data_IF_384296421654
#
_entry.id   IF_384296421654
#
_cell.length_a   1.000
_cell.length_b   1.000
_cell.length_c   1.000
_cell.angle_alpha   90.00
_cell.angle_beta   90.00
_cell.angle_gamma   90.00
#
_symmetry.space_group_name_H-M   'P 1'
#
loop_
_entity.id
_entity.type
_entity.pdbx_description
1 polymer ?
#
# COMPACT_ATOMS: atom_id res chain seq x y z
N UNK A 1 -1.79 -17.21 -21.65
CA UNK A 1 -1.73 -15.94 -22.37
C UNK A 1 -1.04 -16.20 -23.50
N UNK A 2 -1.55 -16.94 -24.63
CA UNK A 2 -1.02 -17.58 -25.76
C UNK A 2 -0.94 -16.88 -26.79
N UNK A 3 0.13 -15.93 -27.18
CA UNK A 3 0.76 -14.86 -28.32
C UNK A 3 1.07 -16.20 -29.26
N UNK A 4 0.39 -16.63 -30.16
CA UNK A 4 0.58 -17.35 -31.24
C UNK A 4 1.03 -16.54 -32.54
N UNK A 5 2.60 -16.95 -32.94
CA UNK A 5 2.98 -17.00 -34.00
C UNK A 5 2.52 -16.93 -35.52
N UNK A 6 1.61 -16.23 -35.55
CA UNK A 6 0.70 -16.31 -36.72
C UNK A 6 1.40 -16.46 -38.17
N UNK A 7 1.82 -15.04 -37.98
CA UNK A 7 2.69 -15.06 -39.39
C UNK A 7 4.12 -14.48 -39.84
N UNK A 8 4.80 -15.50 -40.31
CA UNK A 8 6.66 -14.51 -40.47
C UNK A 8 6.46 -13.40 -41.26
N UNK A 9 7.04 -12.01 -40.70
CA UNK A 9 7.13 -11.38 -41.48
C UNK A 9 8.52 -10.62 -42.23
N UNK A 10 9.67 -11.28 -41.39
CA UNK A 10 10.85 -11.00 -41.79
C UNK A 10 12.15 -11.66 -40.64
N UNK A 11 13.67 -11.60 -40.88
CA UNK A 11 14.14 -11.97 -40.09
C UNK A 11 15.69 -11.16 -40.21
N UNK A 12 15.41 -10.26 -41.27
CA UNK A 12 16.64 -9.15 -41.56
C UNK A 12 16.64 -8.22 -40.77
N UNK A 13 17.26 -7.46 -39.86
CA UNK A 13 17.41 -6.75 -38.74
C UNK A 13 17.12 -5.38 -39.89
N UNK A 14 17.58 -4.95 -40.75
CA UNK A 14 17.51 -3.85 -41.54
C UNK A 14 15.70 -3.82 -41.63
N UNK A 15 15.18 -4.53 -41.67
CA UNK A 15 13.33 -3.82 -41.63
C UNK A 15 13.01 -3.94 -40.30
N UNK A 16 13.71 -3.75 -39.29
CA UNK A 16 13.23 -3.80 -37.73
C UNK A 16 12.69 -1.77 -37.61
N UNK A 17 13.62 -1.12 -38.09
CA UNK A 17 12.81 0.25 -38.38
C UNK A 17 11.48 0.44 -38.90
N UNK A 18 11.24 -0.24 -39.98
CA UNK A 18 10.08 -0.46 -40.59
C UNK A 18 8.98 -1.17 -39.80
N UNK A 19 9.23 -2.00 -39.12
CA UNK A 19 8.49 -2.72 -38.40
C UNK A 19 8.30 -2.09 -37.09
N UNK A 20 8.44 -1.22 -36.53
CA UNK A 20 8.77 -0.57 -35.50
C UNK A 20 8.77 -1.44 -34.44
N UNK A 21 9.96 -2.20 -34.82
CA UNK A 21 10.25 -3.45 -33.71
C UNK A 21 11.66 -3.72 -33.09
N UNK A 22 12.35 -2.37 -33.41
CA UNK A 22 13.75 -2.06 -32.22
C UNK A 22 13.38 -2.05 -31.32
N UNK A 23 14.31 -2.72 -30.62
CA UNK A 23 14.17 -2.51 -28.93
C UNK A 23 14.39 -1.42 -28.40
N UNK A 24 13.27 0.09 -27.62
CA UNK A 24 13.53 0.73 -26.90
C UNK A 24 14.56 1.00 -26.03
N UNK A 25 15.28 -0.11 -25.10
CA UNK A 25 16.39 -0.10 -24.48
C UNK A 25 17.83 -0.49 -25.29
N UNK A 26 17.57 -0.60 -25.99
CA UNK A 26 18.32 -0.64 -27.16
C UNK A 26 20.00 0.35 -27.18
N UNK A 27 20.54 0.92 -26.16
CA UNK A 27 21.44 2.11 -25.92
C UNK A 27 22.79 1.86 -27.85
N UNK A 28 22.70 0.77 -28.24
CA UNK A 28 23.65 0.92 -29.23
C UNK A 28 23.27 1.50 -30.72
N UNK A 29 21.96 1.42 -30.63
CA UNK A 29 21.17 2.04 -31.64
C UNK A 29 21.04 3.88 -32.11
N UNK A 30 21.76 4.81 -32.49
CA UNK A 30 21.35 6.40 -32.21
C UNK A 30 20.33 6.71 -32.45
N UNK A 31 19.45 5.89 -33.62
CA UNK A 31 18.16 6.04 -33.78
C UNK A 31 17.13 6.21 -32.81
N UNK A 32 16.19 7.23 -32.42
CA UNK A 32 15.01 7.17 -31.22
C UNK A 32 13.56 6.55 -32.63
N UNK A 33 13.81 6.49 -34.22
CA UNK A 33 13.24 5.51 -34.86
C UNK A 33 13.26 4.79 -35.19
N UNK A 34 11.64 3.83 -35.35
CA UNK A 34 11.64 2.75 -35.54
C UNK A 34 11.56 1.75 -34.25
N UNK A 35 11.63 2.27 -32.88
CA UNK A 35 11.62 1.69 -31.72
C UNK A 35 10.33 1.20 -31.78
N UNK A 36 9.86 0.44 -31.05
CA UNK A 36 9.08 -0.52 -30.49
C UNK A 36 8.49 -0.13 -29.19
N UNK A 37 7.39 -0.60 -28.81
CA UNK A 37 7.10 -1.20 -27.17
C UNK A 37 7.61 -2.12 -26.72
N UNK A 38 8.80 -2.06 -25.99
CA UNK A 38 8.54 -3.07 -25.12
C UNK A 38 7.83 -3.88 -23.83
N UNK A 39 7.54 -4.75 -23.93
CA UNK A 39 6.80 -5.15 -22.82
C UNK A 39 6.72 -5.85 -21.87
N UNK A 40 7.12 -6.50 -20.67
CA UNK A 40 7.78 -7.72 -20.26
C UNK A 40 6.74 -8.00 -19.03
N UNK A 41 6.32 -8.88 -19.28
CA UNK A 41 5.32 -9.80 -18.47
C UNK A 41 6.31 -10.48 -17.29
N UNK A 42 6.19 -10.47 -15.92
CA UNK A 42 6.88 -11.34 -15.01
C UNK A 42 5.30 -11.82 -14.24
N UNK A 43 5.56 -13.13 -13.91
CA UNK A 43 4.86 -13.82 -12.48
C UNK A 43 5.76 -13.59 -11.52
N UNK A 44 5.31 -14.32 -10.23
CA UNK A 44 5.99 -14.34 -8.65
C UNK A 44 7.02 -14.90 -9.11
N UNK A 45 7.91 -14.04 -7.79
CA UNK A 45 9.27 -14.36 -7.33
C UNK A 45 10.46 -13.32 -9.04
N UNK A 46 9.47 -12.76 -9.58
CA UNK A 46 10.68 -11.70 -11.10
C UNK A 46 10.89 -12.66 -12.01
N UNK A 47 10.23 -13.48 -12.15
CA UNK A 47 10.24 -14.99 -13.19
C UNK A 47 9.24 -13.94 -14.33
N UNK A 48 10.29 -14.18 -15.25
CA UNK A 48 9.86 -13.57 -16.76
C UNK A 48 8.88 -14.39 -17.63
N UNK A 49 7.66 -14.33 -17.48
CA UNK A 49 6.49 -14.95 -18.39
C UNK A 49 6.20 -14.93 -19.78
N UNK A 50 6.29 -13.18 -20.12
CA UNK A 50 6.87 -13.17 -21.44
C UNK A 50 7.85 -12.29 -21.61
N UNK A 51 8.22 -11.40 -22.58
CA UNK A 51 8.97 -10.71 -23.12
C UNK A 51 9.01 -10.17 -24.82
N UNK A 52 8.77 -8.76 -25.28
CA UNK A 52 8.10 -8.79 -26.64
C UNK A 52 7.87 -7.30 -26.83
N UNK A 53 8.68 -7.53 -27.81
CA UNK A 53 8.19 -5.69 -29.14
C UNK A 53 7.67 -5.97 -29.54
N UNK A 54 6.52 -4.76 -29.33
CA UNK A 54 5.11 -4.84 -29.98
C UNK A 54 5.63 -3.49 -31.11
N UNK A 55 5.51 -3.38 -32.34
CA UNK A 55 5.62 -2.82 -33.54
C UNK A 55 4.50 -2.37 -34.08
N UNK A 56 4.62 -1.92 -35.36
CA UNK A 56 3.31 -1.12 -36.43
C UNK A 56 2.43 -2.20 -36.63
N UNK A 57 0.87 -1.49 -36.46
CA UNK A 57 0.13 -2.72 -37.13
C UNK A 57 0.29 -3.39 -38.58
N UNK A 58 -0.36 -4.47 -38.53
CA UNK A 58 -0.11 -5.27 -39.22
C UNK A 58 -0.40 -5.06 -40.89
N UNK A 59 -0.17 -4.82 -41.76
CA UNK A 59 -0.98 -4.64 -42.81
C UNK A 59 -2.41 -5.24 -43.34
N UNK A 60 -3.08 -4.99 -43.71
CA UNK A 60 -4.71 -5.67 -44.19
C UNK A 60 -4.87 -6.69 -43.23
N UNK A 61 -5.02 -6.58 -41.63
CA UNK A 61 -5.85 -7.44 -40.65
C UNK A 61 -6.07 -6.66 -39.67
N UNK A 62 -7.09 -6.30 -39.20
CA UNK A 62 -7.24 -5.31 -38.33
C UNK A 62 -7.00 -6.51 -36.54
N UNK A 63 -6.28 -5.42 -35.60
CA UNK A 63 -6.04 -6.20 -34.44
C UNK A 63 -4.63 -7.23 -34.55
N UNK A 64 -3.80 -7.07 -35.53
CA UNK A 64 -2.72 -7.75 -35.52
C UNK A 64 -1.43 -6.44 -35.78
N UNK A 65 -0.80 -6.86 -34.88
CA UNK A 65 1.22 -5.94 -34.74
C UNK A 65 2.37 -7.02 -35.32
N UNK A 66 2.89 -5.94 -35.79
CA UNK A 66 4.13 -6.91 -35.51
C UNK A 66 5.02 -7.02 -34.48
N UNK A 67 5.70 -8.06 -34.01
CA UNK A 67 5.85 -8.41 -32.85
C UNK A 67 7.68 -9.19 -33.09
N UNK A 68 8.98 -8.68 -32.01
CA UNK A 68 9.87 -9.73 -32.11
C UNK A 68 9.88 -9.67 -30.55
N UNK A 69 10.43 -10.93 -30.33
CA UNK A 69 11.54 -11.27 -28.88
C UNK A 69 12.76 -10.53 -28.59
N UNK A 70 13.01 -9.84 -27.94
CA UNK A 70 14.28 -9.49 -27.37
C UNK A 70 15.34 -9.98 -27.91
N UNK A 71 15.92 -9.87 -28.69
CA UNK A 71 17.65 -11.31 -29.09
C UNK A 71 17.17 -11.59 -29.67
N UNK A 72 16.03 -11.71 -30.22
CA UNK A 72 15.72 -12.79 -31.50
C UNK A 72 15.62 -11.73 -32.54
N UNK A 73 15.91 -12.55 -34.06
CA UNK A 73 15.41 -12.12 -35.07
C UNK A 73 14.59 -11.92 -35.89
N UNK A 74 13.85 -13.07 -35.09
CA UNK A 74 12.25 -13.07 -36.14
C UNK A 74 11.27 -12.48 -35.77
N UNK A 75 10.75 -11.68 -36.53
CA UNK A 75 9.27 -10.83 -36.66
C UNK A 75 8.30 -11.53 -36.97
N UNK A 76 7.12 -11.64 -36.42
CA UNK A 76 5.58 -11.78 -36.58
C UNK A 76 4.74 -11.21 -36.46
N UNK A 77 3.72 -11.47 -37.44
CA UNK A 77 2.24 -10.63 -37.13
C UNK A 77 1.53 -11.85 -36.27
N UNK A 78 1.09 -11.16 -35.30
CA UNK A 78 0.37 -11.66 -34.28
C UNK A 78 -0.86 -11.19 -34.03
N UNK A 79 -2.34 -11.69 -33.93
CA UNK A 79 -3.13 -11.02 -33.44
C UNK A 79 -3.32 -10.14 -32.15
N UNK A 80 -3.33 -9.50 -31.75
CA UNK A 80 -2.46 -8.29 -30.18
C UNK A 80 -3.93 -8.02 -29.84
N UNK A 81 -5.17 -8.77 -29.22
CA UNK A 81 -6.05 -7.88 -28.95
C UNK A 81 -5.69 -7.28 -27.33
N UNK A 82 -4.73 -6.23 -26.91
CA UNK A 82 -4.24 -5.68 -25.95
C UNK A 82 -4.95 -3.84 -25.88
N UNK A 83 -6.01 -4.35 -25.18
CA UNK A 83 -5.89 -2.70 -25.10
C UNK A 83 -5.34 -2.35 -23.53
N UNK A 84 -4.12 -2.26 -23.61
CA UNK A 84 -3.28 -2.12 -22.79
C UNK A 84 -3.47 -0.51 -22.34
N UNK A 85 -4.14 -0.17 -21.20
CA UNK A 85 -4.51 1.12 -20.61
C UNK A 85 -2.56 1.69 -20.35
N UNK A 86 -2.63 2.53 -20.63
CA UNK A 86 -1.25 3.88 -20.57
C UNK A 86 -1.70 4.19 -18.59
N UNK A 87 -2.80 4.21 -18.52
CA UNK A 87 -2.58 4.66 -16.71
C UNK A 87 -2.46 3.57 -16.11
N UNK A 88 -1.31 4.07 -15.49
CA UNK A 88 -0.90 3.42 -14.43
C UNK A 88 -1.96 2.38 -13.41
N UNK A 89 -2.63 3.87 -12.76
CA UNK A 89 -4.03 2.89 -11.85
C UNK A 89 -4.37 1.13 -12.03
N UNK A 90 -4.53 1.24 -13.38
CA UNK A 90 -5.00 0.02 -14.33
C UNK A 90 -4.10 -1.03 -13.76
N UNK A 91 -3.41 -1.25 -13.61
CA UNK A 91 -1.89 -2.34 -13.34
C UNK A 91 -1.73 -2.55 -12.16
N UNK A 92 -1.41 -1.39 -10.88
CA UNK A 92 -1.95 -1.92 -9.75
C UNK A 92 -2.81 -2.45 -8.78
N UNK A 93 -2.56 -3.24 -7.59
CA UNK A 93 -3.95 -3.55 -6.96
C UNK A 93 -4.86 -2.13 -6.80
N UNK A 94 -5.93 -2.20 -6.32
CA UNK A 94 -6.78 -1.03 -6.43
C UNK A 94 -6.79 -0.99 -5.37
N UNK A 95 -7.30 -2.02 -4.39
CA UNK A 95 -6.81 -2.21 -2.57
C UNK A 95 -5.55 -2.14 -2.37
N UNK A 96 -4.87 -1.30 -1.79
CA UNK A 96 -4.04 -1.14 -1.50
C UNK A 96 -3.72 -1.82 0.13
N UNK A 97 -5.11 -1.29 0.83
CA UNK A 97 -4.82 -1.28 2.16
C UNK A 97 -5.57 -2.90 2.80
N UNK A 98 -6.25 -3.63 1.89
CA UNK A 98 -6.65 -5.27 2.32
C UNK A 98 -7.37 -4.52 3.42
N UNK A 99 -8.23 -3.46 3.54
CA UNK A 99 -9.18 -3.65 4.74
C UNK A 99 -10.32 -3.29 4.41
N UNK A 100 -11.74 -4.08 5.40
CA UNK A 100 -13.20 -3.81 5.26
C UNK A 100 -13.29 -2.67 5.69
N UNK A 101 -13.64 -1.45 5.25
CA UNK A 101 -14.23 -0.26 6.24
C UNK A 101 -15.18 -0.95 7.59
N UNK A 102 -15.72 -1.75 7.75
CA UNK A 102 -16.35 -2.16 8.47
C UNK A 102 -15.65 -3.34 9.52
N UNK A 103 -14.37 -3.53 9.53
CA UNK A 103 -13.41 -3.99 9.93
C UNK A 103 -12.69 -2.22 10.78
N UNK A 104 -12.58 -1.70 10.49
CA UNK A 104 -12.31 -0.55 10.99
C UNK A 104 -13.01 0.09 12.56
N UNK A 105 -12.61 0.53 13.75
CA UNK A 105 -13.31 0.51 14.87
C UNK A 105 -12.32 1.86 15.61
N UNK A 106 -10.91 2.12 14.49
CA UNK A 106 -10.52 3.51 15.43
C UNK A 106 -10.01 4.09 14.42
N UNK A 107 -9.61 5.05 13.76
CA UNK A 107 -8.84 5.95 13.36
C UNK A 107 -8.05 7.81 14.43
N UNK A 108 -6.89 7.59 14.04
CA UNK A 108 -6.13 8.57 14.93
C UNK A 108 -5.71 9.33 13.60
N UNK A 109 -5.78 10.98 13.43
CA UNK A 109 -5.15 11.85 12.75
C UNK A 109 -4.11 12.75 13.58
N UNK A 110 -3.07 12.82 13.18
CA UNK A 110 -1.95 13.66 13.63
C UNK A 110 -1.63 14.44 13.09
N UNK A 111 -2.14 15.64 13.33
CA UNK A 111 -1.53 16.59 12.57
C UNK A 111 -0.31 17.42 13.13
N UNK A 112 1.03 17.21 12.75
CA UNK A 112 2.00 18.06 13.18
C UNK A 112 3.03 18.21 11.96
N UNK A 113 4.16 18.74 12.53
CA UNK A 113 5.18 19.00 11.38
C UNK A 113 6.50 19.37 11.96
N UNK A 114 7.34 18.62 11.02
CA UNK A 114 8.63 18.75 11.74
C UNK A 114 9.52 19.63 11.08
N UNK A 115 10.81 20.16 12.13
CA UNK A 115 11.55 21.21 11.65
C UNK A 115 13.23 20.18 11.63
N UNK A 116 12.96 20.14 9.61
CA UNK A 116 14.11 19.31 8.93
C UNK A 116 15.78 19.22 9.30
N UNK A 117 15.72 20.87 10.16
CA UNK A 117 17.00 20.68 10.18
C UNK A 117 17.25 20.16 11.98
N UNK A 118 16.60 20.58 12.57
CA UNK A 118 16.51 20.15 13.99
C UNK A 118 15.94 18.83 14.40
N UNK A 119 15.37 18.29 13.55
CA UNK A 119 14.56 16.90 13.87
C UNK A 119 13.72 16.87 14.95
N UNK A 120 12.98 18.25 15.33
CA UNK A 120 12.21 18.57 16.19
C UNK A 120 10.44 18.49 15.59
N UNK A 121 9.54 17.22 15.98
CA UNK A 121 7.98 17.68 15.83
C UNK A 121 7.56 18.84 16.55
N UNK A 122 6.86 19.95 15.98
CA UNK A 122 5.65 20.46 16.61
C UNK A 122 4.37 20.01 16.02
N UNK A 123 3.44 19.80 17.43
CA UNK A 123 2.47 19.18 17.32
C UNK A 123 1.14 20.08 17.27
N UNK A 124 0.44 19.88 16.39
CA UNK A 124 -0.85 20.76 15.96
C UNK A 124 -2.10 20.93 16.75
N UNK A 125 -2.25 19.42 16.51
CA UNK A 125 -3.48 18.86 16.79
C UNK A 125 -3.71 17.11 16.70
N UNK A 126 -4.41 16.36 17.73
CA UNK A 126 -4.49 14.76 17.38
C UNK A 126 -6.35 14.47 17.52
N UNK A 127 -6.49 13.53 16.71
CA UNK A 127 -8.17 13.78 16.79
C UNK A 127 -8.19 11.99 16.38
N UNK A 128 -8.72 11.61 18.08
CA UNK A 128 -9.07 10.26 17.72
C UNK A 128 -10.69 10.13 17.53
N UNK A 129 -10.91 9.18 16.66
CA UNK A 129 -12.49 9.33 15.72
C UNK A 129 -12.53 7.24 16.48
N UNK A 130 -13.49 7.36 17.01
CA UNK A 130 -13.33 5.52 17.96
C UNK A 130 -14.85 5.57 17.68
N UNK A 131 -15.03 3.97 17.60
CA UNK A 131 -16.42 3.13 16.76
C UNK A 131 -17.17 2.72 18.52
N UNK A 132 -17.81 3.10 19.09
CA UNK A 132 -18.35 2.05 20.61
C UNK A 132 -19.75 2.27 20.16
N UNK A 133 -20.16 1.06 20.41
CA UNK A 133 -21.99 0.52 19.85
C UNK A 133 -22.27 0.99 18.49
N UNK A 134 -21.30 0.58 18.02
CA UNK A 134 -21.93 0.96 16.47
C UNK A 134 -21.92 2.16 16.35
N UNK A 135 -21.30 2.70 16.85
CA UNK A 135 -21.78 4.78 16.50
C UNK A 135 -19.97 5.47 16.94
N UNK A 136 -19.82 6.00 15.91
CA UNK A 136 -18.60 6.95 16.07
C UNK A 136 -18.69 8.17 16.78
N UNK A 137 -17.35 7.99 18.07
CA UNK A 137 -17.08 9.25 19.06
C UNK A 137 -15.97 9.81 18.38
N UNK A 138 -15.71 11.24 18.54
CA UNK A 138 -14.78 12.32 18.59
C UNK A 138 -14.26 12.84 19.62
N UNK A 139 -12.80 12.18 20.10
CA UNK A 139 -12.06 13.02 21.14
C UNK A 139 -12.50 14.68 21.05
N UNK A 140 -12.30 15.45 22.03
CA UNK A 140 -12.49 16.75 22.42
C UNK A 140 -13.16 17.22 21.83
N UNK A 141 -14.45 16.80 22.13
CA UNK A 141 -15.09 17.75 20.53
C UNK A 141 -15.54 18.95 21.84
N UNK A 142 -15.69 19.95 20.88
CA UNK A 142 -16.32 21.42 21.62
C UNK A 142 -17.39 21.61 22.38
N UNK A 143 -17.90 22.41 23.62
CA UNK A 143 -19.06 22.84 23.64
C UNK A 143 -20.25 23.22 22.30
N UNK A 144 -21.69 23.01 22.95
CA UNK A 144 -21.94 23.31 21.41
C UNK A 144 -22.03 22.81 19.51
N UNK A 145 -20.78 21.69 19.87
CA UNK A 145 -20.49 21.32 18.76
C UNK A 145 -21.12 19.85 19.00
N UNK A 146 -21.05 18.80 17.68
CA UNK A 146 -21.32 17.63 17.40
C UNK A 146 -20.35 17.15 16.61
N UNK A 147 -20.29 15.83 16.70
CA UNK A 147 -19.58 15.11 15.40
C UNK A 147 -20.38 14.64 14.46
N UNK A 148 -20.25 15.49 13.10
CA UNK A 148 -20.80 15.41 11.70
C UNK A 148 -20.52 14.21 10.81
N UNK A 149 -21.33 12.78 11.53
CA UNK A 149 -21.02 11.36 11.04
C UNK A 149 -20.95 11.01 9.40
N UNK A 150 -21.24 12.01 8.87
CA UNK A 150 -21.25 11.87 7.18
C UNK A 150 -19.88 12.08 6.82
N UNK A 151 -19.00 12.93 7.56
CA UNK A 151 -17.84 13.38 7.39
C UNK A 151 -16.93 12.00 7.42
N UNK A 152 -16.82 11.49 8.49
CA UNK A 152 -16.30 10.16 9.15
C UNK A 152 -16.70 9.26 7.79
N UNK A 153 -18.04 8.98 7.75
CA UNK A 153 -18.21 8.02 6.44
C UNK A 153 -17.60 8.16 4.97
N UNK A 154 -17.46 10.10 4.95
CA UNK A 154 -16.43 10.01 3.79
C UNK A 154 -15.21 9.86 4.24
N UNK A 155 -14.44 9.79 5.22
CA UNK A 155 -13.03 9.93 5.70
C UNK A 155 -13.07 8.17 5.36
N UNK A 156 -13.78 7.02 5.72
CA UNK A 156 -13.85 5.67 5.85
C UNK A 156 -13.43 5.55 4.21
N UNK A 157 -14.71 5.80 3.69
CA UNK A 157 -14.67 5.95 1.92
C UNK A 157 -13.38 6.44 1.45
N UNK A 158 -12.62 7.35 1.42
CA UNK A 158 -11.40 8.20 0.79
C UNK A 158 -10.22 7.05 1.59
N UNK A 159 -10.40 6.43 2.92
CA UNK A 159 -9.13 5.42 2.99
C UNK A 159 -9.39 4.09 2.20
N UNK A 160 -10.31 3.87 2.31
CA UNK A 160 -10.89 2.00 1.08
C UNK A 160 -10.71 2.58 -0.39
N UNK A 161 -10.90 3.74 -0.41
CA UNK A 161 -10.69 4.02 -2.11
C UNK A 161 -9.82 4.41 -2.24
N UNK A 162 -8.38 4.65 -1.68
CA UNK A 162 -7.19 5.15 -1.82
C UNK A 162 -6.78 4.77 -3.33
N UNK A 163 -6.89 6.05 -4.01
CA UNK A 163 -5.48 5.86 -5.22
C UNK A 163 -4.50 6.42 -5.44
N UNK A 164 -3.85 5.71 -6.25
CA UNK A 164 -2.01 5.42 -6.02
C UNK A 164 -2.21 5.98 -7.28
N UNK A 165 -1.71 7.21 -7.66
CA UNK A 165 -0.85 7.84 -8.94
C UNK A 165 0.39 7.11 -9.23
N UNK A 166 1.19 6.82 -8.45
CA UNK A 166 2.27 5.83 -8.87
C UNK A 166 2.96 5.56 -8.27
N UNK A 167 4.46 4.87 -8.02
CA UNK A 167 4.87 4.27 -7.49
C UNK A 167 6.40 4.48 -7.28
N UNK A 168 7.26 4.32 -6.19
CA UNK A 168 8.84 4.46 -6.45
C UNK A 168 9.84 3.53 -5.57
N UNK A 169 10.25 2.95 -6.46
CA UNK A 169 10.62 1.57 -4.84
C UNK A 169 11.89 2.21 -4.18
N UNK A 170 11.85 1.67 -2.72
CA UNK A 170 13.02 2.18 -1.54
C UNK A 170 14.11 1.28 -1.94
N UNK A 171 15.37 2.02 -1.31
CA UNK A 171 16.51 1.57 -1.72
C UNK A 171 16.53 0.68 -0.39
N UNK A 172 17.21 -0.75 -0.94
CA UNK A 172 17.16 -2.19 -0.15
C UNK A 172 17.45 -2.44 1.12
N UNK A 173 18.52 -1.38 1.44
CA UNK A 173 18.94 -1.33 2.82
C UNK A 173 17.53 -0.68 3.60
N UNK A 174 17.15 0.32 3.34
CA UNK A 174 15.46 0.63 3.91
C UNK A 174 15.06 -0.10 4.30
N UNK A 175 14.45 -0.77 2.90
CA UNK A 175 13.51 -2.04 2.75
C UNK A 175 13.46 -2.73 3.89
N UNK A 176 14.82 -3.73 3.73
CA UNK A 176 15.23 -4.56 4.81
C UNK A 176 15.04 -3.98 6.25
N UNK A 177 15.33 -3.02 6.66
CA UNK A 177 15.37 -2.39 8.10
C UNK A 177 13.75 -2.37 8.31
N UNK A 178 13.16 -1.99 7.65
CA UNK A 178 11.07 -1.91 7.77
C UNK A 178 10.49 -2.88 8.15
N UNK A 179 11.00 -3.81 7.49
CA UNK A 179 10.77 -5.33 7.42
C UNK A 179 11.16 -6.12 8.68
N UNK A 180 11.97 -5.39 9.04
CA UNK A 180 12.60 -6.29 10.17
C UNK A 180 12.82 -4.84 11.37
N UNK A 181 12.05 -4.59 12.18
CA UNK A 181 11.14 -3.47 13.22
C UNK A 181 12.51 -4.08 14.19
N UNK A 182 13.10 -4.88 14.39
CA UNK A 182 13.99 -5.74 15.83
C UNK A 182 15.40 -6.10 15.32
N UNK A 183 16.06 -5.60 14.04
CA UNK A 183 17.15 -5.80 13.22
C UNK A 183 18.37 -5.22 13.80
N UNK A 184 19.35 -5.00 14.14
CA UNK A 184 20.68 -4.43 14.20
C UNK A 184 21.44 -3.73 13.03
N UNK A 185 20.64 -4.07 11.54
CA UNK A 185 21.07 -3.38 10.50
C UNK A 185 20.98 -1.76 10.44
N UNK A 186 22.17 -1.31 10.72
CA UNK A 186 21.99 0.03 10.48
C UNK A 186 21.67 1.14 9.30
N UNK A 187 20.33 2.02 9.02
CA UNK A 187 20.03 2.72 8.41
C UNK A 187 21.67 3.05 7.70
N UNK A 188 22.01 2.81 6.59
CA UNK A 188 22.57 4.05 5.68
C UNK A 188 22.32 5.64 4.99
N UNK A 189 23.55 6.31 5.49
CA UNK A 189 23.19 7.89 5.09
C UNK A 189 22.39 7.86 3.67
N UNK A 190 22.53 7.31 2.70
CA UNK A 190 22.02 6.95 1.43
C UNK A 190 20.52 7.03 1.80
N UNK A 191 19.83 5.67 2.67
CA UNK A 191 18.95 5.39 2.95
C UNK A 191 18.13 6.35 3.45
N UNK A 192 18.62 7.19 4.62
CA UNK A 192 18.34 8.49 5.13
C UNK A 192 18.16 9.76 4.26
N UNK A 193 19.01 10.10 3.25
CA UNK A 193 19.38 11.15 2.53
C UNK A 193 17.24 10.73 1.46
N UNK A 194 16.98 9.41 1.02
CA UNK A 194 15.91 8.83 0.41
C UNK A 194 15.12 9.43 0.65
N UNK A 195 14.64 8.70 2.14
CA UNK A 195 13.73 9.39 3.38
C UNK A 195 13.57 10.96 2.95
N UNK A 196 14.24 11.31 3.86
CA UNK A 196 14.30 12.99 3.53
C UNK A 196 13.56 13.86 2.49
N UNK A 197 14.29 13.68 1.30
CA UNK A 197 13.92 13.94 0.01
C UNK A 197 12.77 13.79 -0.86
N UNK A 198 11.47 12.87 0.33
CA UNK A 198 10.25 12.33 0.41
C UNK A 198 9.34 12.82 1.26
N UNK A 199 9.94 13.50 2.12
CA UNK A 199 9.07 14.36 3.66
C UNK A 199 9.22 12.89 4.50
N UNK A 200 10.15 12.19 4.57
CA UNK A 200 10.33 10.79 5.74
C UNK A 200 11.24 11.39 6.25
N UNK A 201 11.33 11.31 8.11
CA UNK A 201 12.37 11.38 8.91
C UNK A 201 12.16 10.55 10.09
N UNK A 202 13.83 10.10 10.73
CA UNK A 202 13.60 9.64 12.01
C UNK A 202 13.83 11.15 12.69
N UNK A 203 13.69 10.95 13.95
CA UNK A 203 13.22 11.19 15.00
C UNK A 203 14.45 11.16 15.99
N UNK A 204 14.94 11.56 16.79
CA UNK A 204 16.43 11.25 17.73
C UNK A 204 15.93 9.97 18.60
N UNK A 205 14.79 9.67 19.03
CA UNK A 205 13.90 8.88 19.64
C UNK A 205 14.05 6.90 18.71
N UNK A 206 14.19 7.65 17.56
CA UNK A 206 14.17 6.89 16.32
C UNK A 206 12.76 6.52 15.58
N UNK A 207 12.19 7.33 16.12
CA UNK A 207 10.63 7.22 15.62
C UNK A 207 10.51 7.12 14.06
N UNK A 208 9.96 6.62 13.17
CA UNK A 208 9.54 7.22 11.69
C UNK A 208 8.46 8.34 11.32
N UNK A 209 8.78 9.85 10.94
CA UNK A 209 7.42 10.42 11.30
C UNK A 209 7.72 10.86 9.40
N UNK A 210 6.79 11.86 9.54
CA UNK A 210 6.56 12.60 8.50
C UNK A 210 6.55 14.15 8.58
N UNK A 211 6.63 14.84 7.60
CA UNK A 211 6.88 16.53 7.39
C UNK A 211 5.55 16.71 7.64
N UNK A 212 4.18 16.10 7.18
CA UNK A 212 3.12 16.62 7.02
C UNK A 212 2.02 15.49 7.41
N UNK A 213 2.29 15.26 8.56
CA UNK A 213 1.50 14.51 9.75
C UNK A 213 1.11 13.25 9.49
N UNK A 214 0.49 12.25 10.07
CA UNK A 214 -0.20 11.12 9.44
C UNK A 214 -1.34 10.48 10.31
N UNK A 215 -2.07 9.49 9.26
CA UNK A 215 -3.34 9.08 9.81
C UNK A 215 -2.88 7.40 10.09
N UNK A 216 -3.69 7.23 11.07
CA UNK A 216 -3.67 5.74 11.71
C UNK A 216 -4.91 5.11 11.61
N UNK A 217 -5.19 4.10 10.93
CA UNK A 217 -6.05 2.98 11.06
C UNK A 217 -5.93 1.90 11.63
N UNK A 218 -7.41 1.99 12.45
CA UNK A 218 -7.32 0.36 13.59
C UNK A 218 -8.25 0.01 12.90
N UNK A 219 -7.47 -1.66 12.93
CA UNK A 219 -8.70 -2.57 12.71
C UNK A 219 -9.20 -3.78 14.06
N UNK A 220 -10.18 -4.01 13.85
CA UNK A 220 -10.93 -4.51 14.73
C UNK A 220 -10.10 -6.18 15.18
N UNK A 221 -9.21 -6.35 14.56
CA UNK A 221 -8.27 -7.61 14.76
C UNK A 221 -7.05 -7.28 15.17
N UNK A 222 -6.30 -5.91 15.70
CA UNK A 222 -5.34 -5.74 16.34
C UNK A 222 -4.28 -5.28 15.21
N UNK A 223 -4.50 -4.98 13.68
CA UNK A 223 -3.66 -4.29 12.97
C UNK A 223 -4.07 -3.11 13.20
N UNK A 224 -3.17 -2.29 12.40
CA UNK A 224 -2.75 -0.33 12.25
C UNK A 224 -2.02 -0.38 11.72
N UNK A 225 -2.69 0.55 10.33
CA UNK A 225 -1.79 0.79 9.16
C UNK A 225 -1.77 2.36 9.56
N UNK A 226 -0.29 2.61 9.53
CA UNK A 226 0.19 3.98 9.70
C UNK A 226 0.36 4.60 8.09
N UNK A 227 -0.06 5.95 7.80
CA UNK A 227 0.03 6.51 6.39
C UNK A 227 0.13 7.61 6.55
N UNK A 228 1.50 7.50 6.18
CA UNK A 228 2.79 9.51 6.16
C UNK A 228 3.00 9.79 5.33
N UNK A 229 2.31 11.16 5.45
CA UNK A 229 2.38 12.27 3.96
C UNK A 229 3.31 13.10 4.12
N UNK A 230 4.43 12.67 3.24
CA UNK A 230 5.61 13.21 2.75
C UNK A 230 5.34 14.33 1.44
N UNK A 231 6.45 14.48 1.06
CA UNK A 231 6.81 15.54 -0.09
C UNK A 231 6.01 15.64 -0.71
N UNK A 232 5.71 17.11 -1.81
CA UNK A 232 5.22 16.67 -3.50
C UNK A 232 5.88 16.18 -3.85
N UNK A 233 5.40 15.65 -4.45
CA UNK A 233 5.91 14.66 -5.77
C UNK A 233 6.09 15.08 -7.42
N UNK A 234 7.24 15.77 -7.64
CA UNK A 234 7.38 16.36 -8.59
C UNK A 234 6.86 14.88 -9.93
N UNK A 235 6.45 15.01 -11.04
CA UNK A 235 6.53 14.06 -11.97
C UNK A 235 7.80 14.04 -12.38
N UNK A 236 8.40 12.70 -12.95
CA UNK A 236 9.52 12.53 -13.63
C UNK A 236 9.10 13.34 -14.96
N UNK A 237 10.04 14.09 -15.78
CA UNK A 237 9.75 14.39 -17.20
C UNK A 237 9.56 12.94 -18.21
N UNK A 238 8.11 13.39 -18.86
CA UNK A 238 7.23 11.96 -19.19
C UNK A 238 6.02 11.46 -18.67
N UNK A 239 5.21 11.71 -17.74
CA UNK A 239 3.92 11.28 -17.32
C UNK A 239 3.25 13.05 -17.60
N UNK A 240 1.80 12.22 -18.00
CA UNK A 240 1.00 13.17 -18.74
C UNK A 240 0.98 14.61 -17.90
N UNK A 241 1.09 16.29 -18.71
CA UNK A 241 0.52 17.34 -18.09
C UNK A 241 -0.76 17.42 -17.55
N UNK A 242 -1.57 16.54 -16.98
CA UNK A 242 -2.63 17.09 -16.98
C UNK A 242 -3.48 16.78 -15.50
N UNK A 243 -2.33 16.60 -14.71
CA UNK A 243 -1.92 16.82 -12.91
C UNK A 243 -1.73 18.03 -12.64
N UNK A 244 -2.32 18.98 -12.75
CA UNK A 244 -2.21 20.52 -12.34
C UNK A 244 -2.25 20.47 -10.49
N UNK A 245 -2.53 19.57 -9.98
CA UNK A 245 -2.46 19.27 -8.68
C UNK A 245 -1.03 18.71 -8.28
N UNK A 246 -0.44 19.18 -7.05
CA UNK A 246 0.78 19.06 -6.63
C UNK A 246 0.91 17.23 -5.92
N UNK A 247 0.71 16.39 -6.60
CA UNK A 247 1.01 14.90 -5.89
C UNK A 247 1.93 14.85 -5.02
N UNK A 248 1.80 14.05 -3.64
CA UNK A 248 2.42 13.73 -2.55
C UNK A 248 3.31 11.93 -2.61
N UNK A 249 4.07 12.61 -2.05
CA UNK A 249 4.59 11.07 -1.41
C UNK A 249 3.58 10.45 -0.29
N UNK A 250 3.63 8.94 -0.06
CA UNK A 250 2.61 8.71 0.49
C UNK A 250 3.46 7.55 1.17
N UNK A 251 3.88 7.10 2.41
CA UNK A 251 4.61 5.75 3.12
C UNK A 251 3.23 5.09 4.01
N UNK A 252 3.52 3.71 3.84
CA UNK A 252 2.81 3.04 4.34
C UNK A 252 3.67 1.92 5.43
N UNK A 253 3.17 1.99 6.97
CA UNK A 253 3.13 1.02 7.39
C UNK A 253 2.33 0.33 8.23
N UNK A 254 3.10 -0.90 8.71
CA UNK A 254 1.68 -1.95 9.06
C UNK A 254 2.04 -2.62 10.46
N UNK A 255 1.28 -2.58 11.71
CA UNK A 255 1.87 -3.06 12.79
C UNK A 255 0.77 -3.93 13.18
N UNK A 256 1.09 -4.57 14.26
CA UNK A 256 0.29 -5.77 15.08
C UNK A 256 0.38 -4.83 16.40
N UNK A 257 -0.98 -4.32 17.11
CA UNK A 257 -0.73 -3.84 18.65
C UNK A 257 -1.47 -5.02 19.84
N UNK A 258 -0.20 -5.46 20.44
CA UNK A 258 -0.71 -6.59 21.15
C UNK A 258 -1.79 -6.39 22.19
N UNK A 259 -1.43 -5.05 22.54
CA UNK A 259 -2.29 -4.27 24.08
C UNK A 259 -3.45 -4.62 23.82
N UNK A 260 -3.84 -4.36 22.90
CA UNK A 260 -5.86 -4.56 22.94
C UNK A 260 -5.85 -6.26 22.71
N UNK A 261 -5.13 -7.02 22.61
CA UNK A 261 -5.72 -8.67 23.00
C UNK A 261 -4.80 -9.12 24.35
N UNK A 262 -5.03 -8.62 25.52
CA UNK A 262 -4.43 -9.57 26.44
C UNK A 262 -4.99 -10.99 27.24
N UNK A 263 -3.59 -11.53 27.23
CA UNK A 263 -3.64 -12.57 27.44
C UNK A 263 -4.83 -13.49 28.26
N UNK A 264 -5.41 -14.28 28.39
CA UNK A 264 -6.20 -14.75 29.12
C UNK A 264 -5.55 -15.70 30.05
N UNK A 265 -6.37 -15.79 31.15
CA UNK A 265 -5.74 -17.11 32.22
C UNK A 265 -5.29 -18.12 31.56
N UNK A 266 -4.29 -19.03 31.97
CA UNK A 266 -3.86 -20.37 31.63
C UNK A 266 -4.42 -21.52 31.97
N UNK A 267 -5.13 -22.54 32.13
CA UNK A 267 -5.22 -23.72 32.97
C UNK A 267 -4.64 -23.94 33.78
N UNK A 268 -4.53 -24.57 34.86
CA UNK A 268 -3.13 -24.95 36.13
C UNK A 268 -2.89 -26.43 35.19
N UNK A 269 -3.55 -27.08 34.87
CA UNK A 269 -3.52 -28.33 34.17
C UNK A 269 -4.32 -28.57 33.34
N UNK A 270 -3.80 -30.02 32.75
CA UNK A 270 -4.19 -30.53 31.48
C UNK A 270 -4.92 -31.83 31.62
N UNK A 271 -5.48 -32.19 33.10
CA UNK A 271 -5.67 -33.49 33.19
C UNK A 271 -6.63 -33.78 32.74
N UNK A 272 -7.75 -33.39 32.56
CA UNK A 272 -9.08 -33.51 31.97
C UNK A 272 -9.03 -34.21 30.31
N UNK A 273 -7.68 -34.23 29.83
CA UNK A 273 -7.54 -34.53 28.10
C UNK A 273 -7.32 -36.20 28.64
N UNK A 274 -6.83 -36.70 29.56
CA UNK A 274 -6.68 -38.09 29.57
C UNK A 274 -7.67 -38.66 30.41
N UNK A 275 -8.66 -38.34 30.74
CA UNK A 275 -9.91 -38.63 31.46
C UNK A 275 -11.72 -38.56 30.78
N UNK A 276 -12.41 -39.48 30.49
CA UNK A 276 -13.51 -39.15 30.02
C UNK A 276 -14.08 -38.37 30.45
N UNK A 277 -15.12 -37.16 29.75
CA UNK A 277 -15.71 -35.97 29.95
C UNK A 277 -16.84 -36.23 31.20
N UNK A 278 -17.38 -37.41 31.45
CA UNK A 278 -18.06 -38.01 32.12
C UNK A 278 -17.93 -37.94 33.76
N UNK A 279 -16.41 -38.12 34.28
CA UNK A 279 -15.56 -37.97 34.87
C UNK A 279 -14.91 -36.67 35.44
N UNK A 280 -15.43 -35.90 34.64
CA UNK A 280 -15.00 -34.34 35.01
C UNK A 280 -15.19 -33.69 36.17
N UNK A 281 -14.43 -33.30 36.87
CA UNK A 281 -14.70 -32.20 38.06
C UNK A 281 -14.86 -30.84 37.72
N UNK A 282 -15.31 -29.85 38.24
CA UNK A 282 -15.22 -28.27 38.17
C UNK A 282 -14.36 -27.81 38.09
N UNK A 283 -12.91 -28.57 38.41
CA UNK A 283 -11.90 -27.63 38.09
C UNK A 283 -11.30 -28.15 37.02
N UNK A 284 -11.94 -29.33 36.06
CA UNK A 284 -11.75 -29.65 34.91
C UNK A 284 -12.39 -29.10 33.97
N UNK A 285 -13.88 -28.67 34.04
CA UNK A 285 -14.53 -28.25 32.72
C UNK A 285 -13.64 -26.65 33.23
N UNK A 286 -13.64 -26.32 33.86
CA UNK A 286 -12.80 -24.46 34.43
C UNK A 286 -11.53 -24.71 33.26
N UNK A 287 -10.49 -25.45 33.61
CA UNK A 287 -9.34 -25.92 33.10
C UNK A 287 -9.99 -26.19 31.12
N UNK A 288 -10.85 -26.48 31.31
CA UNK A 288 -10.95 -26.95 29.56
C UNK A 288 -11.52 -25.44 29.14
N UNK A 289 -12.38 -24.90 29.86
CA UNK A 289 -12.81 -23.43 29.72
C UNK A 289 -11.77 -22.24 29.18
N UNK A 290 -10.66 -22.54 30.01
CA UNK A 290 -9.42 -21.81 30.05
C UNK A 290 -8.45 -21.91 28.86
N UNK A 291 -8.31 -23.09 28.68
CA UNK A 291 -7.57 -23.63 27.50
C UNK A 291 -8.40 -23.60 25.99
N UNK A 292 -9.45 -23.24 25.96
CA UNK A 292 -10.21 -23.17 24.98
C UNK A 292 -10.08 -21.81 24.55
N UNK A 293 -10.56 -20.90 25.61
CA UNK A 293 -9.97 -19.13 25.61
C UNK A 293 -9.24 -18.63 24.95
N UNK A 294 -7.86 -19.65 26.06
CA UNK A 294 -6.49 -19.39 25.46
C UNK A 294 -6.11 -19.53 23.91
N UNK A 295 -6.44 -20.82 23.96
CA UNK A 295 -6.30 -21.35 22.35
C UNK A 295 -6.81 -20.42 21.04
N UNK A 296 -7.83 -20.09 21.42
CA UNK A 296 -9.13 -18.93 20.73
C UNK A 296 -8.02 -17.43 20.44
N UNK A 297 -7.97 -17.54 21.43
CA UNK A 297 -6.63 -16.15 21.83
C UNK A 297 -5.49 -16.03 20.84
N UNK A 298 -5.06 -17.29 21.32
CA UNK A 298 -3.20 -17.38 20.70
C UNK A 298 -3.62 -17.67 19.05
N UNK A 299 -5.01 -18.20 18.58
CA UNK A 299 -5.06 -18.52 16.98
C UNK A 299 -5.48 -16.76 16.91
N UNK A 300 -5.74 -16.19 17.27
CA UNK A 300 -6.40 -15.05 16.81
C UNK A 300 -4.90 -13.64 16.21
N UNK A 301 -4.24 -13.87 17.92
CA UNK A 301 -3.25 -13.41 17.98
C UNK A 301 -2.11 -13.80 16.55
N UNK A 302 -2.31 -14.99 16.43
CA UNK A 302 -0.67 -15.54 15.36
C UNK A 302 -1.56 -15.13 14.02
N UNK A 303 -2.99 -15.24 14.13
CA UNK A 303 -3.41 -14.78 12.10
C UNK A 303 -3.48 -12.96 12.37
N UNK A 304 -3.16 -12.39 13.30
CA UNK A 304 -3.08 -10.76 13.28
C UNK A 304 -1.77 -10.44 13.10
N UNK A 305 -0.50 -11.24 13.44
CA UNK A 305 0.33 -11.15 13.74
C UNK A 305 0.83 -11.38 11.81
N UNK A 306 0.56 -12.59 11.53
CA UNK A 306 1.14 -13.05 10.08
C UNK A 306 0.22 -11.82 9.27
N UNK A 307 -0.79 -11.49 9.44
CA UNK A 307 -1.34 -10.70 8.74
C UNK A 307 -0.50 -9.08 8.40
N UNK A 308 -0.37 -8.36 9.88
CA UNK A 308 0.88 -7.14 10.04
C UNK A 308 1.85 -7.55 8.74
N UNK A 309 2.31 -8.57 9.13
CA UNK A 309 3.69 -9.25 8.43
C UNK A 309 3.74 -8.75 6.99
N UNK A 310 2.98 -9.57 7.08
CA UNK A 310 2.36 -9.69 5.34
C UNK A 310 2.04 -8.28 4.63
N UNK A 311 1.53 -7.67 5.18
CA UNK A 311 0.97 -6.10 5.24
C UNK A 311 2.43 -5.14 5.37
N UNK A 312 3.27 -5.01 5.98
CA UNK A 312 4.29 -4.76 6.24
C UNK A 312 5.27 -5.36 5.25
N UNK A 313 5.74 -6.25 4.95
CA UNK A 313 5.95 -6.91 3.62
C UNK A 313 5.97 -6.38 2.05
N UNK A 314 4.99 -6.06 1.91
CA UNK A 314 3.99 -5.59 0.81
C UNK A 314 4.45 -3.85 0.96
N UNK A 315 4.10 -3.34 2.05
CA UNK A 315 4.65 -1.68 2.26
C UNK A 315 6.38 -1.40 2.00
N UNK A 316 7.06 -2.17 2.55
CA UNK A 316 8.29 -2.15 2.93
C UNK A 316 9.03 -1.70 1.75
N UNK A 317 8.35 -1.84 0.59
CA UNK A 317 9.51 -1.96 -0.79
C UNK A 317 8.93 -0.79 -1.71
N UNK A 318 8.11 -0.06 -0.81
CA UNK A 318 7.34 1.11 -2.20
C UNK A 318 7.51 2.06 -1.37
N UNK A 319 7.80 3.51 -1.89
CA UNK A 319 7.16 4.68 -2.09
C UNK A 319 6.22 5.10 -2.57
N UNK A 320 4.71 5.06 -1.98
CA UNK A 320 3.55 5.42 -3.03
C UNK A 320 3.16 7.11 -3.42
N UNK A 321 2.65 7.22 -4.45
CA UNK A 321 2.39 8.70 -5.10
C UNK A 321 0.64 8.92 -4.67
N UNK A 322 0.29 9.67 -4.33
CA UNK A 322 -0.98 10.10 -4.71
C UNK A 322 -1.50 11.36 -4.79
N UNK A 323 -2.69 12.03 -5.41
CA UNK A 323 -3.43 12.68 -5.99
C UNK A 323 -3.50 13.88 -4.55
N UNK A 324 -3.49 15.02 -4.88
CA UNK A 324 -3.61 15.79 -3.98
C UNK A 324 -4.88 15.69 -3.52
N UNK A 325 -5.95 15.48 -4.17
CA UNK A 325 -7.53 15.39 -3.63
C UNK A 325 -7.67 14.17 -2.43
N UNK A 326 -6.95 13.12 -3.05
CA UNK A 326 -6.85 11.68 -1.80
C UNK A 326 -5.90 12.72 -0.67
N UNK A 327 -5.00 13.43 -0.79
CA UNK A 327 -3.99 13.75 0.66
C UNK A 327 -5.13 14.80 1.27
N UNK A 328 -6.08 15.70 0.48
CA UNK A 328 -7.27 16.91 1.54
C UNK A 328 -8.15 15.77 1.91
N UNK A 329 -8.85 14.40 1.23
CA UNK A 329 -9.57 13.98 1.96
C UNK A 329 -8.89 12.86 3.35
N UNK A 330 -7.72 12.72 3.35
CA UNK A 330 -7.66 11.82 4.22
C UNK A 330 -6.78 13.06 5.04
N UNK A 331 -6.40 13.77 4.99
CA UNK A 331 -5.53 15.12 5.69
C UNK A 331 -6.78 16.00 6.62
N UNK A 332 -7.83 15.47 7.05
CA UNK A 332 -8.82 16.10 7.60
C UNK A 332 -8.41 17.02 8.83
N UNK A 333 -9.03 17.96 9.21
CA UNK A 333 -8.65 18.67 10.18
C UNK A 333 -9.71 18.51 11.46
N UNK A 334 -10.36 19.01 12.64
CA UNK A 334 -11.30 18.89 13.68
C UNK A 334 -12.14 19.67 13.14
N UNK A 335 -11.92 21.00 12.78
CA UNK A 335 -13.62 21.65 12.35
C UNK A 335 -14.01 20.84 11.45
N UNK A 336 -13.33 20.52 10.41
CA UNK A 336 -13.77 19.26 9.54
C UNK A 336 -15.05 18.20 9.64
N UNK A 337 -14.89 17.78 10.85
CA UNK A 337 -15.48 16.66 11.35
C UNK A 337 -16.57 17.46 12.33
N UNK A 338 -16.86 18.47 12.45
CA UNK A 338 -17.89 19.15 13.38
C UNK A 338 -19.20 19.71 12.99
N UNK A 339 -20.07 19.36 13.36
CA UNK A 339 -21.21 20.06 13.15
C UNK A 339 -22.06 21.23 14.18
N UNK A 340 -22.71 21.82 14.37
CA UNK A 340 -23.54 22.69 15.44
C UNK A 340 -24.77 22.08 15.84
N UNK A 341 -24.71 21.71 17.25
CA UNK A 341 -25.62 20.59 17.87
C UNK A 341 -27.05 21.54 17.43
N UNK A 342 -28.26 20.70 17.11
CA UNK A 342 -29.41 21.69 16.53
C UNK A 342 -30.06 21.72 18.60
N UNK A 343 -30.88 23.33 18.28
CA UNK A 343 -31.34 23.60 19.61
C UNK A 343 -32.13 22.87 19.69
N UNK A 344 -32.00 23.09 21.36
CA UNK A 344 -32.57 21.87 22.37
C UNK A 344 -34.11 22.33 22.22
N UNK A 345 -35.09 21.64 21.54
CA UNK A 345 -36.39 22.16 21.21
C UNK A 345 -37.63 22.15 22.23
#
# INVERSE_FOLDING_TARGET
MGITKDDFRTDNPADYADCGVIDPLDESNPSLEGRGTRVTIKGENDVVLADIIIGKPYEGRENFRLVRVPGQKRVYGTRIDLDLSTRFKDWIESDLMQIDQKEIDRIVIKDYSIDERTGRIRKHDEITLEKKADQWEMDRVPAGKELERWKVTNLLRAIDELSIEGVRPKPAGLSASLRRAEGDQRITDADLLSLQSKGFYFTRDGMLVSNEGELVVHAKDGVEWTLRFGEVARSDAGESKDASGENRYLMITASFDPSQFPEPEKPSNTDFESKPDSTWTQEDWRNKGLQTAWEQWKRKVDEATERARKLSDRFADWYYVISNDSFEKLHVKREDLLRDKPAAG
#
